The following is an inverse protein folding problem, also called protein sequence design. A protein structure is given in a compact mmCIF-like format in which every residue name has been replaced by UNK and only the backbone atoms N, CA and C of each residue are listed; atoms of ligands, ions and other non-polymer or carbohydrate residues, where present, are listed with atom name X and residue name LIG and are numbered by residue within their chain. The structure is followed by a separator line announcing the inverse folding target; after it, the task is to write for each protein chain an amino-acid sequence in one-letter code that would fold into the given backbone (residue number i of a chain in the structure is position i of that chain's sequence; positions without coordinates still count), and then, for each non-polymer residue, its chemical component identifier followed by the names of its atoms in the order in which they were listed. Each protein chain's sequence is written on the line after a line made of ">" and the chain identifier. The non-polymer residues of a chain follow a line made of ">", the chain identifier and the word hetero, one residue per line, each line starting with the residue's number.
data_IF_478347189341
#
_entry.id   IF_478347189341
#
_cell.length_a   1.000
_cell.length_b   1.000
_cell.length_c   1.000
_cell.angle_alpha   90.00
_cell.angle_beta   90.00
_cell.angle_gamma   90.00
#
_symmetry.space_group_name_H-M   'P 1'
#
loop_
_entity.id
_entity.type
_entity.pdbx_description
1 polymer ?
#
# COMPACT_ATOMS: atom_id res chain seq x y z
N UNK A 1 15.30 -22.68 24.88
CA UNK A 1 15.41 -22.04 24.05
C UNK A 1 13.62 -21.75 23.55
N UNK A 2 13.29 -20.93 23.61
CA UNK A 2 11.71 -20.29 23.24
C UNK A 2 11.20 -20.75 22.32
N UNK A 3 10.78 -21.15 21.97
CA UNK A 3 9.53 -21.46 20.33
C UNK A 3 8.85 -20.61 19.96
N UNK A 4 8.81 -19.95 18.95
CA UNK A 4 7.41 -19.09 18.74
C UNK A 4 6.26 -20.44 18.51
N UNK A 5 4.98 -20.08 19.38
CA UNK A 5 3.93 -21.11 18.93
C UNK A 5 3.53 -21.57 17.81
N UNK A 6 2.72 -22.61 17.41
CA UNK A 6 2.05 -23.14 16.11
C UNK A 6 1.41 -21.86 15.26
N UNK A 7 0.47 -21.37 16.23
CA UNK A 7 -0.38 -20.16 15.87
C UNK A 7 0.02 -18.34 16.09
N UNK A 8 1.32 -18.25 16.10
CA UNK A 8 1.98 -17.14 15.74
C UNK A 8 1.47 -16.76 14.59
N UNK A 9 1.00 -15.65 14.58
CA UNK A 9 0.84 -15.15 12.82
C UNK A 9 1.86 -13.97 12.75
N UNK A 10 3.26 -14.33 11.73
CA UNK A 10 4.23 -13.40 11.32
C UNK A 10 3.41 -12.51 10.01
N UNK A 11 3.74 -11.40 10.21
CA UNK A 11 3.13 -10.59 9.32
C UNK A 11 3.97 -9.46 8.72
N UNK A 12 3.91 -8.75 7.60
CA UNK A 12 4.27 -7.55 7.70
C UNK A 12 3.75 -6.41 7.18
N UNK A 13 3.81 -5.44 7.45
CA UNK A 13 3.19 -4.40 7.11
C UNK A 13 3.57 -2.98 6.47
N UNK A 14 2.57 -2.34 5.56
CA UNK A 14 2.68 -1.21 4.84
C UNK A 14 1.83 0.23 5.15
N UNK A 15 2.19 1.27 4.52
CA UNK A 15 1.26 2.76 4.76
C UNK A 15 0.88 3.08 3.27
N UNK A 16 -0.48 3.12 2.14
CA UNK A 16 -0.58 3.50 1.06
C UNK A 16 0.66 4.92 0.65
N UNK A 17 0.60 6.03 1.09
CA UNK A 17 1.36 7.22 0.67
C UNK A 17 2.69 6.77 0.75
N UNK A 18 3.37 6.07 1.63
CA UNK A 18 4.85 5.54 1.62
C UNK A 18 5.00 4.34 0.71
N UNK A 19 4.37 3.84 -0.01
CA UNK A 19 4.39 2.46 -1.03
C UNK A 19 3.97 2.92 -2.55
N UNK A 20 2.57 3.37 -2.53
CA UNK A 20 1.59 3.11 -3.81
C UNK A 20 2.44 3.58 -4.59
N UNK A 21 2.71 5.21 -4.37
CA UNK A 21 3.18 5.49 -6.01
C UNK A 21 1.92 6.31 -6.25
N UNK A 22 1.71 6.52 -7.75
CA UNK A 22 0.60 7.22 -8.51
C UNK A 22 -0.05 8.17 -8.13
N UNK A 23 1.01 9.40 -7.80
CA UNK A 23 -0.16 10.67 -7.43
C UNK A 23 -1.08 10.94 -8.34
N UNK A 24 -1.25 10.79 -9.53
CA UNK A 24 -2.31 11.65 -10.71
C UNK A 24 -3.13 10.42 -10.35
N UNK A 25 -3.26 8.97 -10.30
CA UNK A 25 -4.45 8.05 -10.45
C UNK A 25 -5.22 8.56 -9.26
N UNK A 26 -4.77 9.19 -8.62
CA UNK A 26 -5.93 9.90 -6.93
C UNK A 26 -5.74 11.24 -6.51
N UNK A 27 -6.96 10.99 -5.80
CA UNK A 27 -6.94 13.12 -4.86
C UNK A 27 -5.74 12.67 -4.43
N UNK A 28 -5.58 14.61 -4.36
CA UNK A 28 -4.10 14.87 -2.94
C UNK A 28 -4.81 14.74 -1.58
N UNK A 29 -3.88 14.29 -0.28
CA UNK A 29 -4.30 13.97 0.79
C UNK A 29 -2.85 15.09 1.42
N UNK A 30 -3.30 15.19 2.56
CA UNK A 30 -2.39 16.16 3.29
C UNK A 30 -0.80 15.79 3.40
N UNK A 31 -0.77 14.59 3.07
CA UNK A 31 1.27 14.78 2.86
C UNK A 31 1.80 14.85 1.34
N UNK A 32 0.79 15.24 0.34
CA UNK A 32 1.62 15.58 -0.72
C UNK A 32 1.23 17.09 -0.74
N UNK A 33 0.64 18.05 0.54
CA UNK A 33 0.41 19.47 0.78
C UNK A 33 2.02 19.58 1.77
N UNK A 34 1.81 18.53 2.58
CA UNK A 34 2.81 18.53 3.34
C UNK A 34 4.34 18.64 2.90
N UNK A 35 4.18 17.82 1.92
CA UNK A 35 5.70 17.21 0.97
C UNK A 35 5.84 18.50 0.13
N UNK A 36 5.01 19.24 -0.65
CA UNK A 36 5.11 20.41 -1.43
C UNK A 36 5.99 21.67 -0.74
N UNK A 37 6.07 21.62 0.37
CA UNK A 37 6.10 22.92 1.10
C UNK A 37 8.02 22.66 1.67
N UNK A 38 9.15 23.39 0.84
CA UNK A 38 10.63 23.38 0.90
C UNK A 38 10.69 23.31 1.99
N UNK A 39 11.78 21.98 2.81
CA UNK A 39 12.36 22.20 4.16
C UNK A 39 11.27 20.87 4.96
N UNK A 40 10.09 20.79 4.50
CA UNK A 40 9.62 19.60 5.30
C UNK A 40 9.21 18.31 5.06
N UNK A 41 9.95 17.89 4.40
CA UNK A 41 11.11 16.82 3.91
C UNK A 41 12.43 16.93 3.98
N UNK A 42 13.37 16.44 5.24
CA UNK A 42 14.59 16.36 4.72
C UNK A 42 15.23 16.43 3.18
N UNK A 43 14.58 15.74 2.16
CA UNK A 43 15.54 14.95 1.30
C UNK A 43 14.35 16.21 0.07
N UNK A 44 13.04 16.64 0.19
CA UNK A 44 12.83 17.32 -0.43
C UNK A 44 11.70 16.21 -1.60
N UNK A 45 11.65 14.72 -1.17
CA UNK A 45 10.96 14.17 -1.49
C UNK A 45 9.20 13.93 -1.75
N UNK A 46 8.61 13.18 -2.18
CA UNK A 46 7.06 13.35 -2.49
C UNK A 46 6.63 11.98 -2.73
N UNK A 47 4.94 11.79 -3.19
CA UNK A 47 4.81 10.59 -3.17
C UNK A 47 5.07 9.53 -4.54
N UNK A 48 6.05 10.59 -5.17
CA UNK A 48 6.21 9.84 -6.74
C UNK A 48 7.66 9.95 -6.03
N UNK A 49 7.89 8.52 -6.82
CA UNK A 49 7.67 7.05 -7.46
C UNK A 49 7.33 6.40 -6.37
N UNK A 50 7.87 6.74 -4.96
CA UNK A 50 7.58 5.92 -3.49
C UNK A 50 8.16 4.70 -4.16
N UNK A 51 7.28 3.65 -3.82
CA UNK A 51 7.95 1.97 -3.90
C UNK A 51 7.02 1.51 -5.32
N UNK A 52 6.52 2.33 -6.08
CA UNK A 52 6.14 2.38 -7.19
C UNK A 52 4.88 0.93 -6.96
N UNK A 53 4.01 0.98 -6.09
CA UNK A 53 3.35 -0.86 -5.72
C UNK A 53 2.11 -0.86 -6.66
N UNK A 54 1.71 0.43 -7.18
CA UNK A 54 0.57 0.30 -7.84
C UNK A 54 0.82 0.14 -8.95
N UNK A 55 2.12 0.03 -9.50
CA UNK A 55 2.28 -0.53 -11.05
C UNK A 55 3.46 -1.92 -10.90
N UNK A 56 3.48 -1.96 -10.01
CA UNK A 56 4.11 -3.71 -9.22
C UNK A 56 3.77 -4.84 -8.53
N UNK A 57 2.78 -4.19 -8.70
CA UNK A 57 1.43 -4.83 -7.56
C UNK A 57 1.88 -6.79 -7.76
N UNK A 58 1.94 -7.11 -9.11
CA UNK A 58 2.23 -8.50 -9.11
C UNK A 58 3.55 -9.04 -8.69
N UNK A 59 4.74 -8.13 -8.34
CA UNK A 59 6.10 -8.47 -8.66
C UNK A 59 6.01 -8.49 -6.78
N UNK A 60 5.52 -7.10 -6.50
CA UNK A 60 5.65 -7.44 -4.61
C UNK A 60 4.54 -8.42 -3.73
N UNK A 61 3.49 -8.88 -4.53
CA UNK A 61 2.85 -9.73 -4.37
C UNK A 61 3.57 -11.51 -4.18
N UNK A 62 4.41 -11.52 -5.06
CA UNK A 62 5.08 -12.42 -5.34
C UNK A 62 6.17 -12.34 -4.65
N UNK A 63 7.08 -11.71 -3.77
CA UNK A 63 7.66 -10.96 -3.10
C UNK A 63 7.38 -11.81 -2.03
N UNK A 64 6.28 -11.37 -1.09
CA UNK A 64 5.57 -11.58 0.26
C UNK A 64 5.11 -13.11 0.10
N UNK A 65 4.57 -13.74 -1.26
CA UNK A 65 4.65 -15.43 -1.11
C UNK A 65 6.04 -16.14 -1.17
N UNK A 66 7.29 -15.54 -1.70
CA UNK A 66 8.50 -16.24 -1.14
C UNK A 66 9.29 -16.26 -0.05
N UNK A 67 8.47 -15.15 0.17
CA UNK A 67 8.64 -14.78 2.00
C UNK A 67 8.29 -15.46 2.95
N UNK A 68 6.99 -16.46 2.92
CA UNK A 68 6.31 -17.00 3.69
C UNK A 68 5.47 -16.73 4.49
N UNK A 69 5.40 -15.64 4.33
CA UNK A 69 4.38 -14.79 5.68
C UNK A 69 3.07 -15.02 5.73
N UNK A 70 2.52 -15.01 6.90
CA UNK A 70 0.70 -15.54 7.17
C UNK A 70 0.08 -14.18 6.18
N UNK A 71 0.76 -13.13 7.37
CA UNK A 71 0.05 -12.00 7.19
C UNK A 71 0.34 -10.49 6.62
N UNK A 72 -0.26 -9.77 5.55
CA UNK A 72 -0.19 -8.64 5.24
C UNK A 72 -0.76 -7.87 5.19
N UNK A 73 -0.41 -6.76 6.45
CA UNK A 73 -1.23 -6.02 6.88
C UNK A 73 -1.08 -4.02 5.87
N UNK A 74 -2.19 -3.46 4.88
CA UNK A 74 -2.05 -2.52 4.58
C UNK A 74 -2.68 -1.69 4.84
N UNK A 75 -2.70 -0.38 4.53
CA UNK A 75 -3.59 0.85 4.43
C UNK A 75 -4.68 1.33 3.16
N UNK A 76 -5.79 1.26 3.09
CA UNK A 76 -5.99 2.09 2.28
C UNK A 76 -6.41 3.29 1.73
N UNK A 77 -5.56 4.14 0.59
CA UNK A 77 -5.41 5.26 0.08
C UNK A 77 -6.85 6.04 0.33
N UNK A 78 -7.14 6.78 1.25
CA UNK A 78 -8.62 7.65 0.95
C UNK A 78 -8.61 8.28 0.07
N UNK A 79 -7.85 9.58 -0.39
CA UNK A 79 -7.88 10.13 -1.77
C UNK A 79 -7.74 9.04 -2.98
N UNK A 80 -7.39 7.50 -3.00
CA UNK A 80 -7.59 6.72 -3.85
C UNK A 80 -9.59 6.50 -4.02
N UNK A 81 -9.44 5.95 -3.25
CA UNK A 81 -11.26 5.89 -2.66
C UNK A 81 -12.10 6.94 -3.01
N UNK A 82 -12.01 7.21 -2.37
CA UNK A 82 -12.66 8.92 -2.28
C UNK A 82 -11.72 10.40 -3.05
N UNK A 83 -11.70 10.44 -4.12
CA UNK A 83 -11.04 11.62 -4.53
C UNK A 83 -12.31 12.77 -4.32
N UNK A 84 -11.43 13.52 -3.90
CA UNK A 84 -12.07 14.62 -3.79
C UNK A 84 -13.33 14.95 -2.73
N UNK A 85 -13.43 13.71 -1.95
CA UNK A 85 -14.70 13.67 -1.20
C UNK A 85 -15.90 13.49 -1.95
N UNK A 86 -16.30 13.24 -3.18
CA UNK A 86 -17.50 13.71 -4.03
C UNK A 86 -18.40 12.11 -4.25
N UNK A 87 -17.43 11.22 -4.71
CA UNK A 87 -18.08 9.86 -5.00
C UNK A 87 -16.15 8.70 -5.32
N UNK A 88 -17.35 7.63 -4.78
CA UNK A 88 -16.44 6.35 -4.71
C UNK A 88 -15.44 6.33 -5.79
N UNK A 89 -14.25 6.21 -6.11
CA UNK A 89 -13.41 5.82 -7.68
C UNK A 89 -13.58 4.03 -7.51
N UNK A 90 -14.05 4.44 -8.61
CA UNK A 90 -13.98 2.10 -9.45
C UNK A 90 -13.00 2.00 -9.76
N UNK A 91 -12.13 2.94 -10.38
CA UNK A 91 -10.76 2.65 -10.23
C UNK A 91 -9.30 2.28 -9.64
N UNK A 92 -10.15 3.25 -8.40
CA UNK A 92 -9.51 3.54 -6.76
C UNK A 92 -9.49 1.83 -5.84
N UNK A 93 -10.89 1.48 -6.12
CA UNK A 93 -11.64 0.17 -5.35
C UNK A 93 -10.86 -0.61 -6.11
N UNK A 94 -10.90 -0.80 -7.25
CA UNK A 94 -10.54 -1.96 -7.93
C UNK A 94 -8.78 -2.51 -7.85
N UNK A 95 -8.09 -1.24 -7.51
CA UNK A 95 -6.63 -1.70 -6.63
C UNK A 95 -6.44 -2.19 -5.85
N UNK A 96 -7.48 -2.20 -4.73
CA UNK A 96 -7.25 -2.91 -3.61
C UNK A 96 -8.25 -3.87 -3.57
N UNK A 97 -9.26 -3.99 -4.63
CA UNK A 97 -9.70 -5.64 -5.02
C UNK A 97 -8.57 -6.69 -5.40
N UNK A 98 -7.54 -5.82 -6.42
CA UNK A 98 -6.53 -6.73 -7.28
C UNK A 98 -5.18 -7.16 -6.40
N UNK A 99 -5.18 -6.06 -4.80
CA UNK A 99 -3.99 -6.59 -4.01
C UNK A 99 -5.25 -7.36 -2.90
N UNK A 100 -6.13 -7.83 -2.24
CA UNK A 100 -6.79 -8.63 -1.59
C UNK A 100 -7.01 -9.93 -2.20
N UNK A 101 -7.09 -9.82 -3.49
CA UNK A 101 -7.57 -11.12 -4.06
C UNK A 101 -5.94 -11.77 -4.67
N UNK A 102 -5.29 -11.07 -4.75
CA UNK A 102 -3.61 -11.42 -5.01
C UNK A 102 -2.91 -11.77 -3.96
N UNK A 103 -3.20 -11.01 -2.45
CA UNK A 103 -2.96 -11.97 -1.44
C UNK A 103 -3.84 -13.40 -1.18
N UNK A 104 -4.98 -13.80 -1.36
CA UNK A 104 -5.53 -14.57 -1.07
C UNK A 104 -5.46 -15.88 -1.77
N UNK A 105 -4.96 -15.61 -3.04
CA UNK A 105 -4.26 -16.80 -4.39
C UNK A 105 -3.19 -16.65 -3.96
N UNK A 106 -2.22 -16.22 -3.00
CA UNK A 106 -0.68 -16.89 -2.46
C UNK A 106 -1.09 -17.38 -1.00
N UNK A 107 -2.19 -17.64 -0.22
CA UNK A 107 -2.42 -17.94 1.05
C UNK A 107 -2.04 -17.15 2.10
N UNK A 108 -1.95 -15.45 1.65
CA UNK A 108 -1.32 -15.05 2.69
C UNK A 108 -2.67 -14.40 2.93
N UNK A 109 -3.10 -13.85 4.38
CA UNK A 109 -4.30 -13.03 5.24
C UNK A 109 -3.80 -11.53 4.70
N UNK A 110 -4.90 -10.97 3.97
CA UNK A 110 -5.12 -9.31 4.33
C UNK A 110 -5.33 -8.93 5.83
#
# INVERSE_FOLDING_TARGET
>A
MERIPSEFTLGVATASWQIEGDSKGRGRSIWDDFAAVPGNIKDGTTADPACDHVNRLTEDLDILGDLGVDAYRFSVSWPRVMPGHQAPSSNGIDFYNRLIDGLLERNIKP
#
